data_IF_908798792070
#
_entry.id   IF_908798792070
#
_cell.length_a   1.000
_cell.length_b   1.000
_cell.length_c   1.000
_cell.angle_alpha   90.00
_cell.angle_beta   90.00
_cell.angle_gamma   90.00
#
_symmetry.space_group_name_H-M   'P 1'
#
loop_
_entity.id
_entity.type
_entity.pdbx_description
1 polymer ?
#
# COMPACT_ATOMS: atom_id res chain seq x y z
N UNK A 1 -16.70 12.55 -11.53
CA UNK A 1 -15.39 12.18 -11.46
C UNK A 1 -15.77 10.66 -12.26
N UNK A 2 -14.18 10.52 -12.90
CA UNK A 2 -13.83 9.02 -13.70
C UNK A 2 -13.86 8.12 -12.45
N UNK A 3 -14.58 6.63 -12.36
CA UNK A 3 -14.44 5.88 -11.45
C UNK A 3 -12.59 5.57 -11.06
N UNK A 4 -12.47 5.43 -10.02
CA UNK A 4 -10.94 4.81 -10.20
C UNK A 4 -10.91 3.43 -10.22
N UNK A 5 -10.37 2.51 -11.11
CA UNK A 5 -10.51 0.92 -11.18
C UNK A 5 -9.34 0.68 -10.87
N UNK A 6 -8.11 1.48 -11.12
CA UNK A 6 -6.55 0.44 -10.91
C UNK A 6 -6.28 0.75 -10.08
N UNK A 7 -4.99 0.17 -9.14
CA UNK A 7 -4.18 0.35 -8.12
C UNK A 7 -3.15 -0.21 -8.34
N UNK A 8 -2.13 0.21 -7.75
CA UNK A 8 -0.39 -0.10 -7.76
C UNK A 8 0.07 -0.59 -5.95
N UNK A 9 0.64 -1.82 -5.83
CA UNK A 9 1.14 -2.49 -4.77
C UNK A 9 2.31 -2.63 -4.91
N UNK A 10 3.45 -2.12 -4.57
CA UNK A 10 4.92 -2.83 -4.49
C UNK A 10 5.18 -3.82 -3.02
N UNK A 11 5.63 -4.47 -3.84
CA UNK A 11 5.73 -6.03 -3.18
C UNK A 11 7.45 -6.37 -3.10
N UNK A 12 8.28 -5.99 -3.63
CA UNK A 12 9.64 -6.40 -4.28
C UNK A 12 10.58 -5.95 -3.22
N UNK A 13 10.59 -5.60 -2.02
CA UNK A 13 11.51 -5.31 -0.91
C UNK A 13 11.78 -6.54 0.10
N UNK A 14 13.09 -6.80 0.24
CA UNK A 14 13.90 -7.86 0.71
C UNK A 14 13.16 -7.65 2.44
N UNK A 15 12.81 -6.83 3.05
CA UNK A 15 12.34 -6.82 3.93
C UNK A 15 12.86 -7.08 5.83
N UNK A 16 14.34 -6.82 5.08
CA UNK A 16 15.45 -6.84 5.99
C UNK A 16 15.85 -6.73 7.67
N UNK A 17 14.44 -5.10 8.31
CA UNK A 17 14.21 -5.58 9.37
C UNK A 17 13.31 -7.18 9.86
N UNK A 18 12.83 -7.91 9.11
CA UNK A 18 12.11 -9.14 10.00
C UNK A 18 13.06 -10.55 9.47
N UNK A 19 14.60 -10.23 9.31
CA UNK A 19 15.50 -11.29 9.22
C UNK A 19 15.27 -12.00 10.72
N UNK A 20 15.42 -12.91 10.79
CA UNK A 20 15.82 -14.26 9.79
C UNK A 20 14.30 -14.89 8.91
N UNK A 21 12.99 -14.30 9.00
CA UNK A 21 11.98 -15.23 8.47
C UNK A 21 11.55 -14.59 6.94
N UNK A 22 12.23 -13.20 6.57
CA UNK A 22 12.20 -12.69 5.65
C UNK A 22 13.39 -13.50 4.45
N UNK A 23 14.14 -14.20 5.41
CA UNK A 23 15.11 -14.94 4.36
C UNK A 23 14.12 -15.51 3.37
N UNK A 24 13.16 -16.37 3.81
CA UNK A 24 12.08 -17.35 3.10
C UNK A 24 11.29 -16.46 2.71
N UNK A 25 10.00 -16.25 3.53
CA UNK A 25 8.77 -15.20 3.78
C UNK A 25 8.92 -14.34 3.46
N UNK A 26 8.62 -14.05 2.02
CA UNK A 26 7.80 -12.35 1.90
C UNK A 26 7.63 -11.61 2.90
N UNK A 27 7.56 -10.39 2.88
CA UNK A 27 7.11 -9.31 3.67
C UNK A 27 5.81 -9.33 3.89
N UNK A 28 5.44 -8.86 3.06
CA UNK A 28 3.65 -8.77 2.37
C UNK A 28 3.27 -10.02 3.33
N UNK A 29 3.81 -11.44 2.65
CA UNK A 29 3.20 -12.77 3.46
C UNK A 29 3.29 -13.10 4.49
N UNK A 30 3.98 -11.99 5.29
CA UNK A 30 3.63 -12.30 6.59
C UNK A 30 2.28 -12.49 7.39
N UNK A 31 1.90 -13.78 8.16
CA UNK A 31 0.26 -14.03 8.03
C UNK A 31 -0.17 -13.10 9.41
N UNK A 32 -0.90 -12.16 9.19
CA UNK A 32 -2.02 -12.06 10.36
C UNK A 32 -3.52 -12.46 10.36
N UNK A 33 -3.65 -13.09 11.40
CA UNK A 33 -4.93 -14.33 11.60
C UNK A 33 -4.47 -15.20 10.35
N UNK A 34 -5.79 -14.90 9.34
CA UNK A 34 -5.73 -16.58 8.92
C UNK A 34 -5.42 -15.65 7.15
N UNK A 35 -4.87 -14.42 7.29
CA UNK A 35 -4.46 -13.96 6.02
C UNK A 35 -3.03 -13.28 5.73
N UNK A 36 -2.40 -13.27 4.85
CA UNK A 36 -0.79 -12.20 4.83
C UNK A 36 -1.56 -10.87 4.49
N UNK A 37 -0.38 -9.90 4.97
CA UNK A 37 -1.01 -8.73 5.16
C UNK A 37 -1.19 -8.17 3.86
N UNK A 38 -0.30 -8.19 2.84
CA UNK A 38 -1.38 -7.61 1.72
C UNK A 38 -1.93 -8.21 0.81
N UNK A 39 -2.96 -8.78 1.62
CA UNK A 39 -4.31 -9.18 0.60
C UNK A 39 -4.98 -8.24 1.62
N UNK A 40 -4.91 -8.17 3.43
CA UNK A 40 -6.24 -7.08 4.01
C UNK A 40 -6.30 -5.71 2.62
N UNK A 41 -5.16 -5.00 2.60
CA UNK A 41 -5.31 -3.82 1.42
C UNK A 41 -6.05 -4.42 -0.20
N UNK A 42 -5.43 -5.85 -0.66
CA UNK A 42 -6.29 -6.05 -1.49
C UNK A 42 -7.45 -5.94 -1.88
N UNK A 43 -8.25 -6.97 -0.86
CA UNK A 43 -9.71 -7.12 -0.51
C UNK A 43 -9.98 -5.58 -0.09
N UNK A 44 -9.55 -4.89 0.74
CA UNK A 44 -9.90 -3.53 0.69
C UNK A 44 -10.24 -2.91 -0.92
N UNK A 45 -9.34 -2.55 -1.52
CA UNK A 45 -9.24 -1.94 -2.75
C UNK A 45 -10.61 -3.05 -3.91
N UNK A 46 -10.65 -4.22 -3.70
CA UNK A 46 -11.84 -4.78 -3.90
C UNK A 46 -13.07 -4.19 -3.79
N UNK A 47 -13.46 -3.91 -2.55
CA UNK A 47 -14.56 -3.69 -1.87
C UNK A 47 -14.49 -2.09 -2.40
N UNK A 48 -13.69 -1.03 -2.44
CA UNK A 48 -13.72 -0.06 -3.15
C UNK A 48 -13.71 0.09 -4.62
N UNK A 49 -13.48 -1.28 -5.43
CA UNK A 49 -14.21 -1.50 -6.76
C UNK A 49 -12.88 -1.08 -7.59
N UNK A 50 -12.34 -1.39 -7.18
CA UNK A 50 -10.60 -1.59 -7.65
C UNK A 50 -10.63 -3.00 -9.02
N UNK A 51 -10.46 -3.17 -10.43
CA UNK A 51 -10.81 -3.85 -10.70
C UNK A 51 -9.53 -4.24 -11.38
N UNK A 52 -7.98 -3.80 -11.39
CA UNK A 52 -7.26 -4.01 -12.41
C UNK A 52 -5.90 -3.68 -11.07
N UNK A 53 -5.19 -4.65 -10.56
CA UNK A 53 -3.93 -4.53 -9.62
C UNK A 53 -2.59 -5.19 -9.79
N UNK A 54 -1.98 -3.52 -9.96
CA UNK A 54 -0.59 -3.67 -10.55
C UNK A 54 0.57 -4.04 -9.51
N UNK A 55 0.92 -5.06 -8.85
CA UNK A 55 1.80 -5.59 -8.24
C UNK A 55 3.10 -5.98 -8.57
N UNK A 56 4.18 -4.72 -8.13
CA UNK A 56 5.74 -4.67 -8.44
C UNK A 56 6.04 -5.84 -7.13
N UNK A 57 6.61 -7.08 -7.93
CA UNK A 57 7.16 -8.07 -7.01
C UNK A 57 9.17 -8.12 -7.52
N UNK A 58 9.23 -8.76 -6.27
CA UNK A 58 11.03 -9.21 -6.94
C UNK A 58 11.19 -9.90 -7.99
N UNK A 59 12.08 -9.98 -8.95
CA UNK A 59 12.61 -10.95 -9.45
C UNK A 59 13.29 -12.18 -9.08
N UNK A 60 13.55 -12.34 -7.83
CA UNK A 60 13.97 -13.12 -7.21
C UNK A 60 12.91 -14.23 -6.72
N UNK A 61 13.15 -15.86 -7.14
CA UNK A 61 12.26 -16.60 -6.76
C UNK A 61 12.87 -17.64 -5.48
N UNK A 62 11.75 -17.82 -4.87
CA UNK A 62 10.31 -18.43 -5.24
C UNK A 62 9.55 -16.70 -4.64
N UNK A 63 8.47 -16.44 -5.61
CA UNK A 63 7.87 -15.27 -5.43
C UNK A 63 6.31 -15.67 -4.62
N UNK A 64 6.48 -15.53 -3.62
CA UNK A 64 4.88 -15.95 -2.99
C UNK A 64 4.05 -15.38 -2.82
N UNK A 65 3.58 -13.53 -3.12
CA UNK A 65 2.52 -13.09 -3.36
C UNK A 65 1.95 -13.55 -4.50
N UNK A 66 2.69 -13.83 -5.78
CA UNK A 66 2.38 -14.37 -7.00
C UNK A 66 1.67 -15.66 -6.85
N UNK A 67 2.19 -16.41 -6.11
CA UNK A 67 1.47 -17.73 -5.76
C UNK A 67 0.40 -17.74 -5.02
N UNK A 68 -0.12 -17.27 -4.00
CA UNK A 68 -0.79 -16.89 -3.07
C UNK A 68 -2.41 -16.59 -4.02
N UNK A 69 -2.18 -15.95 -5.34
CA UNK A 69 -3.52 -15.09 -6.01
C UNK A 69 -3.80 -16.21 -6.68
N UNK A 70 -2.70 -17.39 -7.42
CA UNK A 70 -2.93 -18.37 -8.05
C UNK A 70 -3.40 -19.58 -8.20
N UNK A 71 -4.29 -20.21 -8.49
CA UNK A 71 -5.46 -20.83 -8.68
C UNK A 71 -4.74 -22.67 -8.19
N UNK A 72 -4.80 -23.06 -7.31
CA UNK A 72 -4.15 -24.51 -6.87
C UNK A 72 -5.10 -25.53 -6.84
N UNK A 73 -4.72 -25.78 -8.82
CA UNK A 73 -5.64 -27.17 -8.57
C UNK A 73 -5.58 -28.49 -7.91
N UNK A 74 -4.39 -28.58 -7.28
CA UNK A 74 -4.42 -29.80 -6.82
C UNK A 74 -5.46 -29.82 -5.27
N UNK A 75 -4.97 -28.92 -4.70
CA UNK A 75 -5.56 -28.08 -3.56
C UNK A 75 -7.23 -28.21 -3.49
N UNK A 76 -7.61 -27.71 -4.64
CA UNK A 76 -9.14 -27.64 -5.05
C UNK A 76 -10.09 -29.37 -5.12
N UNK A 77 -8.89 -29.73 -6.27
CA UNK A 77 -9.49 -30.97 -6.31
C UNK A 77 -9.48 -31.97 -5.26
N UNK A 78 -8.73 -31.76 -4.18
CA UNK A 78 -9.01 -32.62 -2.67
C UNK A 78 -10.14 -31.17 -1.99
N UNK A 79 -10.21 -30.67 -2.10
CA UNK A 79 -11.23 -30.18 -0.96
C UNK A 79 -12.52 -30.31 -2.21
N UNK A 80 -12.44 -30.67 -2.89
CA UNK A 80 -13.93 -31.07 -3.69
C UNK A 80 -14.38 -32.35 -3.57
N UNK A 81 -13.22 -33.46 -3.81
CA UNK A 81 -13.34 -34.81 -3.18
C UNK A 81 -13.86 -35.24 -2.28
N UNK A 82 -13.66 -34.37 -1.44
CA UNK A 82 -13.66 -33.99 -0.02
C UNK A 82 -14.78 -33.70 0.79
N UNK A 83 -15.71 -32.87 -0.27
CA UNK A 83 -17.05 -31.99 -0.36
C UNK A 83 -16.99 -30.87 1.03
N UNK A 84 -15.68 -30.31 0.96
CA UNK A 84 -15.27 -29.03 1.55
C UNK A 84 -15.42 -27.81 0.89
N UNK A 85 -17.05 -27.75 0.57
CA UNK A 85 -17.06 -26.69 -0.29
C UNK A 85 -17.06 -25.19 0.26
N UNK A 86 -16.65 -24.69 1.70
CA UNK A 86 -16.75 -23.90 2.80
C UNK A 86 -15.36 -23.77 2.48
N UNK A 87 -14.54 -24.34 2.82
CA UNK A 87 -12.71 -24.16 2.56
C UNK A 87 -12.63 -23.99 0.95
N UNK A 88 -13.17 -24.89 0.27
CA UNK A 88 -12.82 -24.13 -1.42
C UNK A 88 -13.64 -22.86 -1.41
N UNK A 89 -14.05 -22.18 -1.20
CA UNK A 89 -14.48 -20.73 -1.12
C UNK A 89 -13.13 -20.18 -0.87
N UNK A 90 -13.05 -20.28 0.56
CA UNK A 90 -11.26 -19.69 1.13
C UNK A 90 -9.79 -19.27 0.39
N UNK A 91 -10.01 -21.01 -0.38
CA UNK A 91 -8.86 -21.13 -1.60
C UNK A 91 -9.13 -20.31 -2.52
N UNK A 92 -10.37 -19.75 -2.70
CA UNK A 92 -10.36 -18.69 -3.98
C UNK A 92 -10.35 -17.43 -3.68
N UNK A 93 -8.96 -17.00 -3.66
CA UNK A 93 -8.51 -15.51 -3.30
C UNK A 93 -9.02 -14.36 -3.86
N UNK A 94 -9.26 -14.42 -5.08
CA UNK A 94 -9.70 -13.01 -5.86
C UNK A 94 -11.27 -13.38 -6.50
N UNK A 95 -11.70 -12.57 -6.76
CA UNK A 95 -13.23 -12.21 -8.28
C UNK A 95 -12.87 -12.22 -9.27
N UNK A 96 -13.63 -12.97 -10.17
CA UNK A 96 -13.43 -13.38 -11.32
C UNK A 96 -13.11 -12.02 -11.92
N UNK A 97 -13.82 -11.13 -12.09
CA UNK A 97 -13.48 -9.72 -12.61
C UNK A 97 -12.28 -8.97 -12.26
N UNK A 98 -11.57 -9.24 -11.20
CA UNK A 98 -10.43 -8.80 -10.85
C UNK A 98 -9.31 -9.95 -11.34
N UNK A 99 -8.09 -8.58 -11.65
CA UNK A 99 -6.86 -8.73 -12.37
C UNK A 99 -5.57 -8.18 -11.74
N UNK A 100 -5.21 -8.84 -10.86
CA UNK A 100 -3.55 -9.07 -10.80
C UNK A 100 -2.76 -9.23 -11.75
N UNK A 101 -1.70 -7.55 -12.54
CA UNK A 101 -0.85 -7.67 -13.09
C UNK A 101 0.31 -7.80 -12.10
N UNK A 102 1.71 -8.34 -13.33
CA UNK A 102 2.97 -8.48 -12.20
C UNK A 102 4.07 -7.64 -12.69
N UNK A 103 4.45 -6.66 -11.98
CA UNK A 103 5.61 -5.95 -12.69
C UNK A 103 7.04 -6.54 -11.58
N UNK A 104 7.84 -7.24 -12.22
CA UNK A 104 9.33 -6.94 -11.93
C UNK A 104 10.19 -6.40 -11.20
N UNK A 105 10.50 -6.07 -10.33
CA UNK A 105 12.03 -5.04 -9.82
C UNK A 105 13.09 -6.00 -9.44
N UNK A 106 14.26 -5.41 -9.90
CA UNK A 106 15.38 -6.39 -9.88
C UNK A 106 15.79 -5.40 -7.90
N UNK A 107 15.90 -6.96 -7.11
CA UNK A 107 16.39 -5.69 -5.93
C UNK A 107 17.43 -4.88 -5.79
N UNK A 108 18.57 -5.69 -7.03
CA UNK A 108 20.03 -5.07 -6.80
C UNK A 108 19.87 -3.81 -8.14
N UNK A 109 18.95 -3.34 -8.48
CA UNK A 109 18.92 -1.71 -9.28
C UNK A 109 17.97 -0.70 -8.25
N UNK A 110 17.79 -0.04 -8.75
CA UNK A 110 17.05 1.64 -7.58
C UNK A 110 16.16 0.80 -7.54
N UNK A 111 16.42 1.79 -5.88
CA UNK A 111 15.63 0.97 -4.34
C UNK A 111 14.79 2.35 -3.92
N UNK A 112 14.14 2.41 -3.39
CA UNK A 112 13.01 3.48 -2.54
C UNK A 112 11.43 3.37 -3.27
N UNK A 113 10.98 4.19 -3.08
CA UNK A 113 8.86 3.68 -3.08
C UNK A 113 8.54 4.28 -4.39
N UNK A 114 9.61 5.47 -5.00
CA UNK A 114 9.21 5.94 -5.92
C UNK A 114 9.18 5.13 -7.34
N UNK A 115 9.92 4.43 -7.26
CA UNK A 115 10.65 3.04 -8.33
C UNK A 115 9.83 2.20 -9.49
N UNK A 116 8.90 1.80 -8.17
CA UNK A 116 7.79 1.17 -8.48
C UNK A 116 7.03 1.10 -9.42
N UNK A 117 6.21 2.59 -8.55
CA UNK A 117 5.39 3.27 -9.18
C UNK A 117 5.76 3.83 -10.87
N UNK A 118 7.04 4.36 -10.90
CA UNK A 118 7.35 4.81 -12.05
C UNK A 118 7.03 3.68 -13.13
N UNK A 119 8.01 2.45 -12.20
CA UNK A 119 7.65 0.94 -13.31
C UNK A 119 6.56 0.89 -14.08
N UNK A 120 5.38 0.64 -13.24
CA UNK A 120 3.96 -0.06 -13.32
C UNK A 120 3.59 1.11 -14.38
N UNK A 121 3.64 2.77 -14.16
CA UNK A 121 3.56 3.60 -15.06
C UNK A 121 3.59 3.40 -16.36
N UNK A 122 5.13 3.61 -16.61
CA UNK A 122 5.77 3.19 -17.91
C UNK A 122 5.28 1.48 -18.52
N UNK A 123 5.14 1.01 -17.77
CA UNK A 123 4.81 -0.65 -18.27
C UNK A 123 3.32 -0.57 -19.24
N UNK A 124 2.84 -0.04 -18.40
CA UNK A 124 1.41 -0.46 -18.85
C UNK A 124 0.51 0.77 -19.10
N UNK A 125 1.23 1.99 -19.49
CA UNK A 125 0.69 3.34 -19.83
C UNK A 125 -0.29 4.03 -19.26
N UNK A 126 0.30 3.94 -18.03
CA UNK A 126 -1.35 4.44 -16.98
C UNK A 126 -1.34 5.92 -17.21
N UNK A 127 -2.19 6.41 -17.97
CA UNK A 127 -2.72 8.06 -18.17
C UNK A 127 -3.86 8.43 -17.03
N UNK A 128 -4.80 7.68 -16.12
CA UNK A 128 -5.37 7.67 -15.05
C UNK A 128 -4.50 7.88 -13.94
N UNK A 129 -6.11 8.40 -12.76
CA UNK A 129 -5.47 8.13 -11.40
C UNK A 129 -5.75 6.87 -10.55
N UNK A 130 -5.06 6.41 -9.94
CA UNK A 130 -4.59 5.16 -9.57
C UNK A 130 -4.58 5.45 -7.93
N UNK A 131 -5.18 4.29 -7.16
CA UNK A 131 -4.94 4.06 -5.73
C UNK A 131 -3.04 3.41 -5.59
N UNK A 132 -2.72 3.70 -5.10
CA UNK A 132 -1.09 3.48 -4.57
C UNK A 132 -1.05 2.69 -3.04
N UNK A 133 -0.74 1.60 -2.64
CA UNK A 133 -1.26 0.84 -0.82
C UNK A 133 0.17 -0.21 -1.10
N UNK A 134 1.45 0.76 -0.03
CA UNK A 134 2.60 -0.05 0.48
C UNK A 134 1.62 -1.40 0.69
N UNK A 135 2.82 -2.88 0.69
CA UNK A 135 1.98 -4.36 0.75
C UNK A 135 2.57 -4.11 2.32
N UNK A 136 2.94 -3.65 3.16
CA UNK A 136 3.45 -3.98 4.06
C UNK A 136 2.63 -4.08 5.73
N UNK A 137 2.00 -2.94 5.48
CA UNK A 137 0.79 -2.62 6.54
C UNK A 137 -0.72 -2.22 6.18
N UNK A 138 -1.25 -2.12 6.64
CA UNK A 138 -2.67 -1.88 6.55
C UNK A 138 -3.43 -1.31 6.88
N UNK A 139 -4.76 -0.90 6.89
CA UNK A 139 -5.67 0.23 7.71
C UNK A 139 -6.65 -1.15 8.07
N UNK A 140 -7.41 -1.11 9.62
CA UNK A 140 -8.23 -1.77 10.11
C UNK A 140 -8.94 -1.34 10.45
N UNK A 141 -10.17 -1.21 9.43
CA UNK A 141 -11.93 -0.65 10.10
C UNK A 141 -12.66 -1.76 9.42
N UNK A 142 -12.83 -2.78 10.00
CA UNK A 142 -13.65 -3.49 9.62
C UNK A 142 -15.31 -3.50 9.79
N UNK A 143 -15.67 -3.01 10.46
CA UNK A 143 -17.64 -1.92 10.56
C UNK A 143 -17.49 -0.67 9.93
N UNK A 144 -16.73 -0.04 9.24
CA UNK A 144 -16.36 1.17 9.13
C UNK A 144 -15.85 1.75 7.97
N UNK A 145 -15.69 3.06 7.15
CA UNK A 145 -15.10 2.89 5.88
C UNK A 145 -13.43 2.57 6.00
N UNK A 146 -13.57 2.27 4.40
CA UNK A 146 -12.04 1.70 4.55
C UNK A 146 -10.94 2.88 4.00
N UNK A 147 -9.86 2.65 4.37
CA UNK A 147 -8.95 3.62 3.68
C UNK A 147 -9.24 4.18 2.28
N UNK A 148 -9.32 3.28 1.13
CA UNK A 148 -9.85 3.47 0.09
C UNK A 148 -10.77 4.15 -0.18
N UNK A 149 -12.15 3.91 0.34
CA UNK A 149 -12.99 4.73 0.51
C UNK A 149 -12.91 6.53 0.95
N UNK A 150 -12.46 6.90 2.02
CA UNK A 150 -11.85 7.89 2.79
C UNK A 150 -11.10 8.28 1.41
N UNK A 151 -10.23 7.70 0.88
CA UNK A 151 -9.19 8.56 -0.02
C UNK A 151 -10.17 8.85 -1.04
N UNK A 152 -10.96 7.93 -1.83
CA UNK A 152 -12.12 8.64 -2.71
C UNK A 152 -12.64 9.80 -2.34
N UNK A 153 -13.46 9.36 -1.28
CA UNK A 153 -14.30 10.47 -0.53
C UNK A 153 -13.93 12.09 -0.44
N UNK A 154 -12.81 11.77 -0.40
CA UNK A 154 -11.42 12.89 -0.09
C UNK A 154 -11.80 13.81 -1.46
N UNK A 155 -11.23 13.63 -2.60
CA UNK A 155 -11.24 14.22 -4.01
C UNK A 155 -12.43 14.94 -4.70
N UNK A 156 -11.86 16.28 -4.64
CA UNK A 156 -13.31 16.99 -5.86
C UNK A 156 -13.03 16.88 -7.11
N UNK A 157 -11.87 16.45 -7.49
CA UNK A 157 -11.71 15.97 -9.17
C UNK A 157 -10.85 15.31 -9.74
N UNK A 158 -10.88 14.26 -10.50
CA UNK A 158 -9.73 13.36 -10.53
C UNK A 158 -8.32 14.06 -10.95
N UNK A 159 -8.40 15.35 -11.09
CA UNK A 159 -7.04 15.88 -11.11
C UNK A 159 -6.47 16.46 -10.12
N UNK A 160 -7.37 15.83 -8.85
CA UNK A 160 -6.62 15.98 -7.30
C UNK A 160 -5.61 14.52 -6.78
N UNK A 161 -4.79 14.52 -6.12
CA UNK A 161 -4.11 13.60 -5.39
C UNK A 161 -4.84 13.46 -4.21
N UNK A 162 -4.66 12.45 -3.18
CA UNK A 162 -4.97 12.30 -2.01
C UNK A 162 -3.73 11.33 -1.25
N UNK A 163 -3.65 11.62 0.21
CA UNK A 163 -3.08 10.68 1.05
C UNK A 163 -3.96 10.42 2.01
N UNK A 164 -3.58 9.57 2.72
CA UNK A 164 -4.72 8.76 4.31
C UNK A 164 -3.38 9.45 5.19
N UNK A 165 -4.37 10.09 6.07
CA UNK A 165 -3.53 10.45 7.29
C UNK A 165 -4.26 9.83 8.87
N UNK A 166 -3.51 8.96 9.53
CA UNK A 166 -3.70 8.20 10.56
C UNK A 166 -3.31 9.19 11.65
N UNK A 167 -4.34 9.48 12.53
CA UNK A 167 -4.35 10.00 14.18
C UNK A 167 -3.34 9.53 14.71
N UNK A 168 -2.47 9.90 15.57
CA UNK A 168 -1.99 9.06 16.89
C UNK A 168 -1.47 9.75 17.53
N UNK A 169 -0.91 8.84 18.78
CA UNK A 169 -1.18 9.83 20.04
C UNK A 169 0.63 10.16 19.75
N UNK A 170 0.84 11.64 20.28
CA UNK A 170 1.64 12.83 19.99
C UNK A 170 3.06 12.12 20.51
N UNK A 171 3.01 11.53 21.09
CA UNK A 171 4.42 10.42 21.34
C UNK A 171 5.13 10.17 21.10
N UNK A 172 4.27 9.56 19.90
CA UNK A 172 4.87 8.52 19.01
C UNK A 172 5.06 8.66 17.66
N UNK A 173 4.93 10.32 17.34
CA UNK A 173 5.33 10.84 16.04
C UNK A 173 6.32 10.68 15.27
N UNK A 174 7.40 10.42 16.37
CA UNK A 174 9.18 10.52 15.99
C UNK A 174 9.26 9.10 15.27
N UNK A 175 8.62 8.32 14.67
CA UNK A 175 8.38 6.89 14.23
C UNK A 175 8.21 7.62 12.68
N UNK A 176 7.68 8.24 12.14
CA UNK A 176 6.77 8.37 10.98
C UNK A 176 7.32 9.57 10.13
N UNK A 177 6.36 9.94 9.17
CA UNK A 177 6.51 10.99 8.52
C UNK A 177 5.58 11.42 9.05
N UNK A 178 5.23 12.97 9.31
CA UNK A 178 3.97 13.76 10.06
C UNK A 178 3.47 14.38 8.52
N UNK A 179 2.55 14.87 8.48
CA UNK A 179 1.75 15.59 7.95
C UNK A 179 1.70 16.95 8.20
N UNK A 180 2.36 18.25 7.26
CA UNK A 180 1.38 19.30 7.68
C UNK A 180 0.76 19.75 6.56
N UNK A 181 -0.36 20.49 7.33
CA UNK A 181 -1.54 20.03 7.06
C UNK A 181 -2.61 21.74 6.94
N UNK A 182 -2.84 22.40 5.65
CA UNK A 182 -3.74 23.20 5.70
C UNK A 182 -5.11 23.48 5.05
N UNK A 183 -5.73 23.69 5.50
CA UNK A 183 -7.13 23.47 4.92
C UNK A 183 -7.69 22.22 4.63
N UNK A 184 -7.45 21.20 5.18
CA UNK A 184 -7.72 20.15 4.59
C UNK A 184 -6.70 19.60 3.14
N UNK A 185 -5.70 19.93 3.08
CA UNK A 185 -4.68 19.84 2.04
C UNK A 185 -3.27 19.85 2.34
N UNK A 186 -2.30 18.56 2.13
CA UNK A 186 -1.37 18.22 2.41
C UNK A 186 -0.33 19.86 2.33
N UNK A 187 0.49 20.28 2.81
CA UNK A 187 1.37 21.28 2.34
C UNK A 187 2.94 20.76 2.66
N UNK A 188 3.44 19.68 2.88
CA UNK A 188 4.69 19.26 3.23
C UNK A 188 4.84 17.65 4.46
N UNK A 189 5.55 16.87 4.11
CA UNK A 189 5.73 15.55 4.91
C UNK A 189 7.02 16.24 5.99
N UNK A 190 7.01 16.02 6.68
CA UNK A 190 8.07 16.21 7.61
C UNK A 190 8.84 14.57 8.58
N UNK A 191 9.45 13.82 7.92
CA UNK A 191 10.27 12.68 8.28
C UNK A 191 10.50 12.55 9.62
N UNK A 192 9.92 12.01 10.55
CA UNK A 192 10.50 11.26 11.87
C UNK A 192 11.17 12.70 12.76
N UNK A 193 9.99 13.83 12.75
CA UNK A 193 10.48 14.76 13.54
C UNK A 193 10.63 14.53 15.61
N UNK A 194 11.38 15.34 15.97
CA UNK A 194 10.96 15.72 17.47
C UNK A 194 8.94 15.47 17.79
N UNK A 195 9.09 15.34 18.81
CA UNK A 195 7.19 15.58 19.47
C UNK A 195 7.20 17.08 18.98
N UNK A 196 8.25 17.36 19.53
CA UNK A 196 8.03 19.30 19.74
C UNK A 196 8.23 19.66 18.27
N UNK A 197 8.73 19.20 17.57
CA UNK A 197 8.67 19.79 16.06
C UNK A 197 8.46 19.33 15.08
N UNK A 198 7.61 18.60 15.50
CA UNK A 198 6.05 17.72 14.69
C UNK A 198 4.65 18.85 14.20
N UNK A 199 4.73 18.72 13.52
CA UNK A 199 3.77 19.63 12.90
C UNK A 199 2.16 19.60 13.04
N UNK A 200 1.77 18.20 13.00
CA UNK A 200 0.41 17.63 13.69
C UNK A 200 0.78 16.06 14.32
N UNK A 201 -0.46 15.51 15.24
CA UNK A 201 -0.52 14.33 15.14
C UNK A 201 -0.97 13.54 14.12
N UNK A 202 -0.73 13.54 12.87
CA UNK A 202 -1.05 13.19 11.54
C UNK A 202 0.10 12.48 10.93
N UNK A 203 -0.20 10.96 11.24
CA UNK A 203 0.86 10.67 10.10
C UNK A 203 0.80 10.04 8.54
N UNK A 204 1.71 9.90 7.72
CA UNK A 204 1.21 9.18 6.34
C UNK A 204 1.52 7.81 6.80
N UNK A 205 0.34 7.29 6.56
CA UNK A 205 0.74 5.24 6.32
C UNK A 205 0.87 4.54 4.82
N UNK A 206 1.27 5.84 3.71
CA UNK A 206 1.99 5.17 2.78
C UNK A 206 0.75 4.82 2.01
N UNK A 207 -0.55 5.31 1.94
CA UNK A 207 -1.59 5.39 1.15
C UNK A 207 -2.62 6.27 0.34
N UNK A 208 -2.03 6.25 -0.90
CA UNK A 208 -2.67 7.63 -1.50
C UNK A 208 -3.45 7.30 -2.93
N UNK A 209 -4.40 8.45 -3.19
CA UNK A 209 -4.18 8.29 -5.09
C UNK A 209 -3.81 9.03 -5.34
N UNK A 210 -2.99 8.75 -6.83
CA UNK A 210 -1.81 9.87 -7.49
C UNK A 210 -2.68 10.04 -8.24
N UNK A 211 -2.92 11.58 -8.98
CA UNK A 211 -3.26 11.75 -9.82
C UNK A 211 -2.17 11.04 -11.42
N UNK A 212 -2.65 11.69 -12.68
CA UNK A 212 -2.15 11.79 -13.89
C UNK A 212 -0.57 12.71 -13.94
N UNK A 213 -1.03 13.93 -13.40
CA UNK A 213 0.30 14.70 -13.24
C UNK A 213 1.30 14.30 -12.20
N UNK A 214 0.67 13.85 -11.12
CA UNK A 214 1.63 13.51 -9.91
C UNK A 214 2.33 12.21 -10.25
N UNK A 215 1.66 10.80 -11.39
CA UNK A 215 2.53 10.13 -11.86
C UNK A 215 3.29 10.20 -12.76
N UNK A 216 3.34 11.03 -13.44
CA UNK A 216 3.92 11.32 -14.56
C UNK A 216 5.67 12.29 -13.77
N UNK A 217 5.17 13.26 -12.73
CA UNK A 217 6.59 13.72 -11.97
C UNK A 217 7.01 12.72 -11.34
N UNK A 218 6.54 11.61 -10.56
CA UNK A 218 7.12 10.45 -10.17
C UNK A 218 8.08 9.99 -11.54
N UNK A 219 7.60 9.34 -12.58
CA UNK A 219 8.63 9.18 -13.31
C UNK A 219 9.34 10.22 -13.80
N UNK A 220 9.34 10.92 -14.28
CA UNK A 220 10.11 12.48 -14.12
C UNK A 220 11.25 11.95 -13.59
N UNK A 221 10.79 12.24 -11.75
CA UNK A 221 11.70 11.98 -10.59
C UNK A 221 12.49 10.81 -11.22
N UNK A 222 12.12 9.74 -11.36
CA UNK A 222 13.11 8.88 -11.43
C UNK A 222 14.11 8.18 -12.34
N UNK A 223 13.75 9.51 -13.47
CA UNK A 223 14.28 8.96 -15.04
C UNK A 223 15.51 10.63 -14.97
N UNK A 224 15.02 11.36 -14.04
CA UNK A 224 16.12 12.37 -14.18
C UNK A 224 17.00 12.37 -13.07
N UNK A 225 17.05 11.37 -11.76
CA UNK A 225 17.91 11.60 -10.72
C UNK A 225 18.42 9.84 -11.09
N UNK A 226 19.98 10.31 -10.96
CA UNK A 226 20.69 8.92 -10.61
C UNK A 226 21.50 9.24 -9.62
N UNK A 227 20.86 8.50 -8.05
CA UNK A 227 21.14 8.29 -6.81
C UNK A 227 22.45 7.16 -7.08
N UNK A 228 22.53 6.18 -8.26
CA UNK A 228 23.54 5.43 -8.24
C UNK A 228 22.88 3.74 -7.33
N UNK A 229 23.38 2.73 -6.97
CA UNK A 229 23.04 1.72 -6.35
C UNK A 229 23.24 1.50 -4.98
N UNK A 230 23.40 2.40 -4.27
CA UNK A 230 23.90 2.30 -2.82
C UNK A 230 23.60 3.76 -2.27
N UNK A 231 23.04 3.59 -0.60
CA UNK A 231 21.98 4.49 0.44
C UNK A 231 21.18 5.10 0.36
N UNK A 232 21.16 5.78 -0.97
CA UNK A 232 20.10 6.81 -1.18
C UNK A 232 18.49 6.28 -1.86
N UNK A 233 17.36 6.53 -1.34
CA UNK A 233 16.34 6.02 -1.63
C UNK A 233 15.64 6.95 -2.61
N UNK A 234 15.13 6.62 -3.65
CA UNK A 234 13.99 6.93 -4.64
C UNK A 234 13.24 7.19 -3.85
N UNK A 235 12.20 8.15 -2.84
CA UNK A 235 12.04 8.70 -1.97
C UNK A 235 10.32 9.11 -3.24
N UNK A 236 9.30 9.02 -2.71
CA UNK A 236 7.81 8.55 -3.49
C UNK A 236 7.56 10.10 -2.78
N UNK A 237 8.14 10.83 -1.41
CA UNK A 237 7.70 12.20 -0.56
C UNK A 237 8.65 13.22 -1.82
N UNK A 238 9.44 12.68 -2.68
CA UNK A 238 10.05 14.09 -2.90
C UNK A 238 9.31 14.62 -4.25
N UNK A 239 8.82 13.71 -5.45
CA UNK A 239 8.09 14.27 -6.11
C UNK A 239 7.10 14.39 -5.58
N UNK A 240 6.14 14.54 -4.45
CA UNK A 240 4.88 14.87 -3.64
C UNK A 240 4.71 16.34 -3.43
N UNK A 241 6.80 16.56 -2.72
CA UNK A 241 6.66 17.75 -2.15
C UNK A 241 6.62 18.55 -3.44
N UNK A 242 7.29 18.67 -4.59
CA UNK A 242 7.44 18.98 -5.92
C UNK A 242 6.00 18.92 -6.25
N UNK A 243 4.98 18.49 -6.35
CA UNK A 243 3.58 18.57 -6.45
C UNK A 243 3.15 19.63 -6.42
N UNK A 244 3.22 19.60 -4.89
CA UNK A 244 2.23 20.87 -4.01
C UNK A 244 3.00 22.07 -3.93
N UNK A 245 4.30 21.58 -4.57
CA UNK A 245 5.34 23.37 -4.43
C UNK A 245 4.58 23.72 -5.66
N UNK A 246 4.29 22.82 -6.86
CA UNK A 246 3.96 24.04 -7.95
C UNK A 246 2.27 24.06 -8.11
N UNK A 247 1.48 23.63 -6.95
CA UNK A 247 0.24 24.58 -7.04
C UNK A 247 -0.68 23.52 -6.78
N UNK A 248 -0.13 22.09 -7.35
CA UNK A 248 -1.07 20.86 -7.12
C UNK A 248 -1.44 20.44 -6.00
N UNK A 249 -2.63 20.05 -5.99
CA UNK A 249 -3.78 19.48 -5.00
C UNK A 249 -3.07 18.36 -4.24
N UNK A 250 -2.99 18.31 -3.36
CA UNK A 250 -3.11 16.83 -2.41
C UNK A 250 -3.68 16.78 -1.24
N UNK A 251 -4.91 15.96 -1.13
CA UNK A 251 -6.28 16.19 0.02
C UNK A 251 -5.52 15.02 1.06
N UNK A 252 -5.70 15.80 2.42
CA UNK A 252 -5.71 14.20 4.05
C UNK A 252 -6.63 14.37 3.24
N UNK A 253 -6.97 12.75 3.64
CA UNK A 253 -8.11 11.95 3.72
C UNK A 253 -7.60 11.63 4.98
N UNK A 254 -8.66 11.38 6.12
CA UNK A 254 -8.59 11.52 8.07
C UNK A 254 -9.38 10.01 7.52
N UNK A 255 -8.94 8.60 8.33
CA UNK A 255 -9.60 7.32 8.82
C UNK A 255 -9.88 7.07 9.89
N UNK A 256 -10.60 6.51 10.85
CA UNK A 256 -11.07 6.22 11.95
C UNK A 256 -10.54 4.65 12.13
N UNK A 257 -9.89 4.21 11.02
CA UNK A 257 -9.77 2.99 11.22
C UNK A 257 -7.82 2.89 11.90
N UNK A 258 -7.40 1.59 11.99
CA UNK A 258 -6.31 1.86 13.45
C UNK A 258 -5.32 1.24 11.94
N UNK A 259 -4.12 2.01 12.05
CA UNK A 259 -2.85 1.62 11.07
C UNK A 259 -2.12 0.26 12.16
N UNK A 260 -2.19 -0.45 10.81
CA UNK A 260 -1.74 -1.88 10.99
C UNK A 260 -0.29 -2.05 10.51
N UNK A 261 1.30 -1.99 10.94
CA UNK A 261 2.56 -2.31 10.74
C UNK A 261 2.77 -3.62 11.21
N UNK A 262 3.33 -4.27 9.69
CA UNK A 262 4.24 -5.37 9.53
C UNK A 262 5.62 -5.56 9.76
N UNK A 263 6.14 -4.20 9.86
CA UNK A 263 7.25 -3.96 9.56
C UNK A 263 7.81 -4.27 11.10
N UNK A 264 7.76 -3.92 11.89
CA UNK A 264 8.20 -4.99 12.99
C UNK A 264 8.09 -5.94 13.56
N UNK A 265 8.19 -6.35 14.64
CA UNK A 265 7.70 -7.62 15.97
C UNK A 265 6.63 -7.42 16.12
N UNK A 266 6.85 -6.07 16.84
CA UNK A 266 5.74 -5.68 17.80
C UNK A 266 4.75 -5.28 17.61
N UNK A 267 4.61 -4.35 16.14
CA UNK A 267 3.71 -4.07 15.09
C UNK A 267 2.82 -4.99 14.54
N UNK A 268 3.34 -6.25 14.09
CA UNK A 268 3.15 -7.91 13.51
C UNK A 268 2.24 -8.66 14.89
N UNK A 269 2.76 -8.37 15.73
CA UNK A 269 2.42 -9.07 17.47
C UNK A 269 0.94 -8.50 17.75
N UNK A 270 0.64 -7.11 17.38
CA UNK A 270 -0.36 -6.29 17.43
C UNK A 270 -1.01 -6.42 16.23
N UNK A 271 -0.66 -6.25 15.07
CA UNK A 271 -1.85 -6.41 14.53
C UNK A 271 -2.51 -7.57 14.01
N UNK A 272 -1.45 -9.12 15.05
CA UNK A 272 -2.65 -10.32 14.70
C UNK A 272 -3.73 -10.15 16.22
N UNK A 273 -2.97 -9.50 17.32
CA UNK A 273 -3.97 -9.41 18.29
C UNK A 273 -5.57 -8.61 17.93
N UNK A 274 -5.21 -7.38 17.44
CA UNK A 274 -6.16 -6.40 16.82
C UNK A 274 -7.39 -7.59 16.04
N UNK A 275 -6.48 -8.26 15.16
CA UNK A 275 -7.97 -8.34 13.68
C UNK A 275 -8.15 -10.05 14.82
N UNK A 276 -7.33 -10.88 15.34
CA UNK A 276 -8.04 -12.06 15.80
C UNK A 276 -8.93 -11.95 17.28
N UNK A 277 -9.01 -11.18 17.74
CA UNK A 277 -9.77 -9.99 18.84
C UNK A 277 -11.42 -10.08 18.95
N UNK A 278 -11.30 -9.19 17.06
CA UNK A 278 -12.67 -8.98 16.74
C UNK A 278 -13.09 -9.82 16.76
N UNK A 279 -14.57 -9.17 17.24
CA UNK A 279 -15.74 -9.73 16.92
C UNK A 279 -16.79 -9.42 16.31
N UNK A 280 -17.30 -9.76 15.38
CA UNK A 280 -18.57 -9.46 14.72
C UNK A 280 -19.46 -8.88 14.87
N UNK A 281 -19.55 -7.40 15.12
CA UNK A 281 -21.18 -6.96 16.17
C UNK A 281 -22.22 -7.63 15.16
N UNK A 282 -23.34 -8.79 16.51
CA UNK A 282 -24.44 -8.96 15.55
C UNK A 282 -25.06 -8.56 15.26
#
# INVERSE_FOLDING_TARGET
MQKITKAIIPVAGWGTRRLPITKIIEKSMLPVGNRPLVDYSVQELIKAGITDIYMVISNVEPCQVQEFYRDNHALNNYLVERGKADRLALAKTLPDHVKIHYTTQDPAGRYGTAVPIALVVEEYNIDEPVLVFMGDDFVWNPDGESAAESLIHSLQNADESAILGVEIPKEKVDKYGVLNIKDGKLTGVVEKPSVEEAPSNMINVSKYIMSKDLLRRIVNYVKSHDFGPLDQEYLVTDPIDEYINEGGVMRVAPTTGEYLDGGSVEGWVHANNVVTSYKKAK
#
